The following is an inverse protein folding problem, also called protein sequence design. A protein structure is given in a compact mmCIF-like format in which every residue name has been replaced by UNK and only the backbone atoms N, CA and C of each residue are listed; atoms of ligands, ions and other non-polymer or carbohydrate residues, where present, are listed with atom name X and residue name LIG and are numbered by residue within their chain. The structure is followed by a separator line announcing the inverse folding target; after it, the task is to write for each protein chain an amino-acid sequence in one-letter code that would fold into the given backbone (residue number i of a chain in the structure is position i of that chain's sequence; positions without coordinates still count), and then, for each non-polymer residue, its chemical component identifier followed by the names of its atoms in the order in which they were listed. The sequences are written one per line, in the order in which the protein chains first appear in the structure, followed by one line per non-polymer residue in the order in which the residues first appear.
data_IF_178380179651
#
_entry.id   IF_178380179651
#
_cell.length_a   1.000
_cell.length_b   1.000
_cell.length_c   1.000
_cell.angle_alpha   90.00
_cell.angle_beta   90.00
_cell.angle_gamma   90.00
#
_symmetry.space_group_name_H-M   'P 1'
#
loop_
_entity.id
_entity.type
_entity.pdbx_description
1 polymer ?
#
# COMPACT_ATOMS: atom_id res chain seq x y z
N UNK A 1 7.93 12.30 6.09
CA UNK A 1 6.36 12.41 5.90
C UNK A 1 6.22 11.59 7.48
N UNK A 2 5.62 12.59 7.97
CA UNK A 2 4.93 12.41 9.45
C UNK A 2 3.84 11.81 9.42
N UNK A 3 3.03 11.00 10.65
CA UNK A 3 1.98 10.36 10.23
C UNK A 3 0.78 10.98 10.15
N UNK A 4 0.31 12.18 10.30
CA UNK A 4 -0.74 12.96 9.61
C UNK A 4 -0.21 13.24 8.24
N UNK A 5 0.54 13.71 7.96
CA UNK A 5 1.00 13.77 6.66
C UNK A 5 0.62 12.43 5.47
N UNK A 6 0.90 11.48 5.99
CA UNK A 6 1.22 9.57 5.46
C UNK A 6 -0.74 9.54 5.53
N UNK A 7 -1.44 9.83 6.73
CA UNK A 7 -2.87 9.77 6.40
C UNK A 7 -3.68 10.44 5.46
N UNK A 8 -3.27 11.75 5.68
CA UNK A 8 -3.57 12.57 4.27
C UNK A 8 -3.96 12.18 3.12
N UNK A 9 -2.04 11.44 3.06
CA UNK A 9 -1.75 10.97 1.74
C UNK A 9 -2.68 9.98 1.07
N UNK A 10 -3.04 8.70 2.40
CA UNK A 10 -3.43 7.66 2.17
C UNK A 10 -4.98 7.75 1.70
N UNK A 11 -5.70 8.20 2.89
CA UNK A 11 -7.43 8.33 3.45
C UNK A 11 -7.82 9.14 1.58
N UNK A 12 -7.77 9.98 0.81
CA UNK A 12 -8.49 10.03 -0.33
C UNK A 12 -8.65 8.87 -1.14
N UNK A 13 -7.68 8.25 -1.12
CA UNK A 13 -7.41 6.58 -2.09
C UNK A 13 -8.66 5.34 -1.34
N UNK A 14 -9.06 5.59 -0.19
CA UNK A 14 -9.66 4.35 0.78
C UNK A 14 -11.13 4.61 0.56
N UNK A 15 -12.27 4.21 0.89
CA UNK A 15 -13.40 4.28 0.62
C UNK A 15 -13.45 4.27 2.77
N UNK A 16 -15.04 5.44 3.27
CA UNK A 16 -14.72 5.84 4.26
C UNK A 16 -14.67 4.86 5.81
N UNK A 17 -14.83 3.47 5.38
CA UNK A 17 -14.84 2.60 6.54
C UNK A 17 -13.58 2.33 6.34
N UNK A 18 -12.51 2.59 5.77
CA UNK A 18 -11.10 2.23 5.88
C UNK A 18 -10.73 3.89 6.18
N UNK A 19 -11.21 4.76 5.88
CA UNK A 19 -10.97 6.41 6.30
C UNK A 19 -10.92 6.38 7.91
N UNK A 20 -12.40 5.61 8.18
CA UNK A 20 -12.47 5.93 9.76
C UNK A 20 -11.25 4.90 10.62
N UNK A 21 -10.98 4.18 9.65
CA UNK A 21 -9.87 3.09 10.55
C UNK A 21 -8.77 3.83 10.62
N UNK A 22 -8.12 4.38 9.35
CA UNK A 22 -6.71 5.13 10.10
C UNK A 22 -7.01 6.43 10.61
N UNK A 23 -8.05 7.05 10.99
CA UNK A 23 -7.89 8.56 11.73
C UNK A 23 -7.83 7.98 12.69
N UNK A 24 -8.49 6.53 13.78
CA UNK A 24 -8.26 5.87 15.04
C UNK A 24 -6.59 5.22 15.38
N UNK A 25 -6.12 5.20 14.36
CA UNK A 25 -4.38 5.24 14.57
C UNK A 25 -3.55 5.76 14.97
N UNK A 26 -2.58 5.75 15.80
CA UNK A 26 -1.62 6.60 16.28
C UNK A 26 -0.26 6.50 15.29
N UNK A 27 0.72 7.80 15.48
CA UNK A 27 2.25 7.68 14.88
C UNK A 27 2.35 6.06 15.47
N UNK A 28 3.43 5.47 14.13
CA UNK A 28 3.80 4.58 14.73
C UNK A 28 3.56 2.82 14.82
N UNK A 29 1.68 3.04 14.50
CA UNK A 29 0.87 1.81 14.59
C UNK A 29 0.96 0.99 13.14
N UNK A 30 0.53 1.80 12.34
CA UNK A 30 0.46 0.94 10.97
C UNK A 30 2.09 0.98 10.07
N UNK A 31 1.80 -0.87 10.09
CA UNK A 31 3.02 -0.79 9.85
C UNK A 31 2.87 -1.22 7.95
N UNK A 32 1.38 -2.03 8.02
CA UNK A 32 1.73 -2.38 6.52
C UNK A 32 -0.10 -2.58 6.40
N UNK A 33 -0.61 -2.12 4.77
CA UNK A 33 -1.98 -2.38 4.75
C UNK A 33 -2.26 -3.63 3.62
N UNK A 34 -2.95 -4.68 3.54
CA UNK A 34 -2.70 -5.31 3.09
C UNK A 34 -4.44 -5.29 1.99
N UNK A 35 -4.03 -5.60 0.77
CA UNK A 35 -5.74 -5.28 -0.09
C UNK A 35 -5.40 -6.44 -1.28
N UNK A 36 -6.79 -7.29 -1.25
CA UNK A 36 -6.90 -8.17 -2.27
C UNK A 36 -8.09 -8.36 -2.62
N UNK A 37 -8.21 -8.81 -4.01
CA UNK A 37 -10.04 -8.70 -4.63
C UNK A 37 -10.53 -9.78 -3.47
N UNK A 38 -11.54 -9.21 -3.32
CA UNK A 38 -12.73 -10.26 -3.39
C UNK A 38 -12.16 -11.09 -1.34
N UNK A 39 -11.50 -10.34 -1.34
CA UNK A 39 -11.07 -10.11 0.33
C UNK A 39 -10.80 -9.42 1.31
N UNK A 40 -11.53 -9.52 2.73
CA UNK A 40 -11.23 -8.41 3.42
C UNK A 40 -9.66 -7.51 3.62
N UNK A 41 -9.95 -6.67 3.41
CA UNK A 41 -8.83 -5.84 3.78
C UNK A 41 -7.89 -5.59 5.19
N UNK A 42 -6.99 -5.88 4.96
CA UNK A 42 -6.16 -6.19 6.17
C UNK A 42 -5.43 -5.00 6.78
N UNK A 43 -5.07 -4.65 8.16
CA UNK A 43 -4.14 -3.49 8.43
C UNK A 43 -3.60 -4.06 9.29
N UNK A 44 -2.11 -4.27 8.97
CA UNK A 44 -0.78 -5.03 9.95
C UNK A 44 -0.17 -4.01 11.02
N UNK A 45 -0.46 -3.77 12.13
CA UNK A 45 -0.06 -2.65 12.97
C UNK A 45 1.56 -3.62 14.20
N UNK A 46 1.79 -2.65 14.73
CA UNK A 46 2.60 -2.94 15.39
C UNK A 46 2.53 -4.05 16.53
N UNK A 47 1.86 -3.95 16.71
CA UNK A 47 0.91 -5.62 17.81
C UNK A 47 0.19 -6.29 17.30
N UNK A 48 -0.70 -6.39 16.56
CA UNK A 48 -2.03 -7.02 16.03
C UNK A 48 -1.58 -6.75 14.06
N UNK A 49 -2.72 -8.06 13.56
CA UNK A 49 -3.24 -8.33 12.13
C UNK A 49 -4.94 -7.94 12.34
N UNK A 50 -5.37 -6.89 11.87
CA UNK A 50 -6.67 -6.68 11.70
C UNK A 50 -7.21 -6.57 10.54
N UNK A 51 -8.43 -7.64 10.47
CA UNK A 51 -9.60 -7.69 9.49
C UNK A 51 -10.52 -6.29 9.35
N UNK A 52 -10.33 -5.79 8.53
CA UNK A 52 -11.46 -4.77 8.01
C UNK A 52 -12.63 -5.17 7.33
N UNK A 53 -13.38 -3.99 7.73
CA UNK A 53 -15.05 -4.64 6.72
C UNK A 53 -15.40 -4.33 5.17
N UNK A 54 -14.07 -4.36 4.81
CA UNK A 54 -14.11 -3.35 3.57
C UNK A 54 -13.53 -4.80 2.31
N UNK A 55 -14.54 -5.48 1.55
CA UNK A 55 -13.81 -6.48 0.74
C UNK A 55 -14.16 -5.84 -0.97
N UNK A 56 -12.91 -4.96 -1.30
CA UNK A 56 -12.84 -4.73 -2.56
C UNK A 56 -12.99 -5.59 -3.91
N UNK A 57 -13.86 -5.15 -4.93
CA UNK A 57 -13.53 -6.17 -5.86
C UNK A 57 -12.37 -5.88 -6.97
N UNK A 58 -12.02 -6.25 -8.17
CA UNK A 58 -11.51 -6.31 -8.51
C UNK A 58 -10.66 -5.01 -9.10
N UNK A 59 -12.06 -3.89 -9.59
CA UNK A 59 -11.97 -2.64 -10.08
C UNK A 59 -11.29 -1.66 -9.23
N UNK A 60 -11.89 -1.66 -8.17
CA UNK A 60 -11.33 -0.43 -6.39
C UNK A 60 -10.27 -1.03 -6.30
N UNK A 61 -9.72 -2.28 -6.33
CA UNK A 61 -8.29 -2.58 -6.75
C UNK A 61 -7.30 -1.65 -7.32
N UNK A 62 -7.37 -2.03 -8.67
CA UNK A 62 -7.16 -1.36 -9.52
C UNK A 62 -7.00 -0.24 -9.59
N UNK A 63 -8.16 0.46 -9.39
CA UNK A 63 -8.19 2.36 -8.90
C UNK A 63 -7.37 2.40 -8.11
N UNK A 64 -7.80 1.79 -7.00
CA UNK A 64 -6.76 2.31 -5.74
C UNK A 64 -5.06 2.33 -5.69
N UNK A 65 -4.23 1.20 -6.63
CA UNK A 65 -3.40 1.21 -6.97
C UNK A 65 -3.01 2.48 -8.17
N UNK A 66 -3.57 2.52 -9.12
CA UNK A 66 -3.84 4.09 -9.70
C UNK A 66 -3.54 5.48 -9.12
N UNK A 67 -4.52 5.29 -8.07
CA UNK A 67 -4.34 6.85 -7.51
C UNK A 67 -3.15 6.94 -6.33
N UNK A 68 -2.80 5.95 -5.94
CA UNK A 68 -1.63 5.82 -4.82
C UNK A 68 -0.13 6.10 -5.47
N UNK A 69 0.25 5.23 -6.78
CA UNK A 69 0.97 6.04 -7.93
C UNK A 69 0.82 7.43 -8.36
N UNK A 70 -0.23 8.05 -8.04
CA UNK A 70 -0.38 9.47 -8.61
C UNK A 70 -0.76 9.29 -10.12
N UNK A 71 -1.13 8.33 -10.84
CA UNK A 71 -2.08 8.12 -11.96
C UNK A 71 -0.99 7.63 -12.76
N UNK A 72 0.44 7.08 -12.64
CA UNK A 72 1.74 7.10 -13.18
C UNK A 72 2.13 5.46 -13.34
N UNK A 73 1.09 4.77 -13.02
CA UNK A 73 1.64 3.65 -13.16
C UNK A 73 2.19 2.68 -14.41
N UNK A 74 1.60 3.32 -15.50
CA UNK A 74 2.05 3.05 -16.78
C UNK A 74 3.32 3.55 -17.22
N UNK A 75 3.51 4.96 -16.40
CA UNK A 75 5.05 5.43 -16.85
C UNK A 75 6.07 4.82 -16.02
N UNK A 76 5.35 3.94 -15.12
CA UNK A 76 6.50 3.89 -13.78
C UNK A 76 6.78 1.41 -14.42
N UNK A 77 6.75 1.72 -15.43
CA UNK A 77 6.64 0.43 -16.25
C UNK A 77 8.02 -0.69 -15.43
N UNK A 78 8.89 0.06 -15.18
CA UNK A 78 10.55 -0.69 -15.08
C UNK A 78 10.25 -0.85 -13.46
N UNK A 79 9.81 -0.32 -13.04
CA UNK A 79 9.28 -0.37 -11.38
C UNK A 79 8.57 -1.37 -11.07
N UNK A 80 7.47 -0.96 -12.11
CA UNK A 80 6.55 -2.18 -12.13
C UNK A 80 6.69 -3.86 -12.14
N UNK A 81 7.72 -4.24 -13.25
CA UNK A 81 8.08 -5.36 -13.37
C UNK A 81 8.71 -5.82 -12.44
N UNK A 82 9.47 -4.92 -11.30
CA UNK A 82 9.80 -5.56 -10.08
C UNK A 82 9.33 -5.76 -9.18
N UNK A 83 7.85 -5.65 -9.19
CA UNK A 83 6.67 -5.83 -8.64
C UNK A 83 6.32 -4.81 -7.12
N UNK A 84 6.66 -3.94 -6.94
CA UNK A 84 6.84 -3.18 -6.60
C UNK A 84 7.39 -1.37 -6.74
N UNK A 85 6.13 -0.58 -6.48
CA UNK A 85 6.82 0.59 -6.43
C UNK A 85 6.89 1.85 -5.20
N UNK A 86 7.86 2.91 -5.45
CA UNK A 86 8.10 3.78 -4.35
C UNK A 86 7.11 5.02 -4.34
N UNK A 87 6.60 5.07 -3.20
CA UNK A 87 5.23 6.12 -2.72
C UNK A 87 5.58 7.46 -2.28
N UNK A 88 4.82 8.62 -2.36
CA UNK A 88 5.31 9.43 -2.14
C UNK A 88 5.78 8.83 -0.63
N UNK A 89 6.95 10.09 -0.43
CA UNK A 89 6.64 9.35 1.30
C UNK A 89 7.58 8.17 1.71
N UNK A 90 8.14 7.70 0.59
CA UNK A 90 9.14 6.34 1.02
C UNK A 90 8.74 5.30 1.13
N UNK A 91 6.94 5.15 1.17
CA UNK A 91 6.37 3.89 1.28
C UNK A 91 6.74 2.93 0.63
N UNK A 92 6.40 1.61 0.06
CA UNK A 92 6.04 0.21 -1.03
C UNK A 92 5.34 0.28 -0.95
N UNK A 93 4.92 -0.12 -2.33
CA UNK A 93 3.63 -0.68 -2.96
C UNK A 93 4.18 -1.92 -3.64
N UNK A 94 3.90 -2.91 -2.89
CA UNK A 94 4.18 -4.15 -3.70
C UNK A 94 2.94 -4.57 -4.25
N UNK A 95 2.89 -4.90 -5.94
CA UNK A 95 1.89 -5.19 -6.54
C UNK A 95 1.93 -6.86 -7.15
N UNK A 96 0.48 -7.51 -7.46
CA UNK A 96 0.50 -8.32 -7.99
C UNK A 96 -0.74 -9.35 -8.73
N UNK A 97 -0.65 -8.98 -10.38
CA UNK A 97 -1.32 -8.93 -11.29
C UNK A 97 -0.54 -10.08 -12.19
N UNK A 98 -1.07 -9.88 -13.78
CA UNK A 98 -1.30 -10.57 -14.82
C UNK A 98 0.21 -9.56 -15.23
N UNK A 99 1.67 -10.18 -15.97
CA UNK A 99 2.36 -9.16 -16.48
C UNK A 99 1.70 -9.84 -18.19
N UNK A 100 1.96 -8.62 -19.27
CA UNK A 100 1.95 -9.20 -20.39
C UNK A 100 2.21 -8.40 -21.40
N UNK A 101 3.31 -9.08 -22.19
CA UNK A 101 4.51 -8.20 -23.18
C UNK A 101 4.13 -8.15 -24.27
N UNK A 102 4.20 -6.95 -24.78
CA UNK A 102 3.75 -6.54 -26.37
C UNK A 102 4.33 -4.92 -27.13
N UNK A 103 5.36 -5.49 -27.76
CA UNK A 103 6.45 -4.89 -28.75
C UNK A 103 7.32 -4.24 -27.36
N UNK A 104 7.77 -5.52 -26.78
CA UNK A 104 8.95 -5.27 -26.16
C UNK A 104 8.83 -4.44 -24.69
N UNK A 105 7.17 -4.22 -24.76
CA UNK A 105 7.12 -3.88 -23.23
C UNK A 105 5.91 -3.81 -22.61
N UNK A 106 6.37 -4.17 -21.13
CA UNK A 106 5.67 -5.47 -19.94
C UNK A 106 4.95 -4.16 -19.72
N UNK A 107 3.50 -4.36 -19.27
CA UNK A 107 2.27 -4.09 -18.59
C UNK A 107 1.90 -5.11 -17.50
N UNK A 108 1.55 -4.57 -16.48
CA UNK A 108 1.18 -5.28 -15.08
C UNK A 108 -0.81 -4.76 -15.37
N UNK A 109 -1.14 -5.99 -15.38
CA UNK A 109 -2.46 -5.58 -15.73
C UNK A 109 -3.18 -6.85 -14.96
N UNK A 110 -4.48 -7.15 -14.68
CA UNK A 110 -5.43 -7.41 -13.77
C UNK A 110 -4.90 -7.43 -11.55
N UNK A 111 -4.55 -6.17 -11.81
CA UNK A 111 -4.44 -6.47 -10.69
C UNK A 111 -4.97 -6.68 -9.28
N UNK A 112 -4.65 -8.24 -8.67
CA UNK A 112 -5.50 -8.85 -7.94
C UNK A 112 -5.07 -8.45 -6.20
N UNK A 113 -3.88 -7.84 -5.82
CA UNK A 113 -3.58 -7.45 -5.03
C UNK A 113 -2.38 -6.31 -4.76
N UNK A 114 -2.50 -5.75 -3.30
CA UNK A 114 -1.84 -4.84 -3.14
C UNK A 114 -1.47 -4.84 -2.05
N UNK A 115 -0.05 -4.63 -1.60
CA UNK A 115 0.48 -4.31 -0.42
C UNK A 115 1.70 -3.53 0.02
N UNK A 116 0.87 -2.45 0.88
CA UNK A 116 1.50 -1.01 1.21
C UNK A 116 2.67 -1.44 2.58
N UNK A 117 3.90 -0.97 2.68
CA UNK A 117 4.31 -1.28 3.48
C UNK A 117 4.56 0.38 4.12
N UNK A 118 4.40 0.80 5.15
CA UNK A 118 4.31 1.81 5.67
C UNK A 118 5.60 2.76 5.67
N UNK A 119 6.39 3.64 4.96
CA UNK A 119 7.81 4.21 5.93
C UNK A 119 7.01 5.26 6.85
N UNK A 120 8.18 5.38 8.18
CA UNK A 120 7.95 5.64 8.96
C UNK A 120 9.13 6.07 10.01
N UNK A 121 9.11 7.34 11.04
CA UNK A 121 10.19 6.97 11.94
C UNK A 121 10.35 6.22 12.96
N UNK A 122 10.82 4.97 13.24
CA UNK A 122 10.71 4.17 13.75
C UNK A 122 11.99 4.18 15.00
N UNK A 123 12.02 5.39 15.44
CA UNK A 123 13.58 5.43 15.94
C UNK A 123 13.87 4.75 17.49
N UNK A 124 12.75 4.50 18.20
CA UNK A 124 12.98 3.63 19.19
C UNK A 124 12.77 2.33 18.60
N UNK A 125 12.42 1.92 17.52
CA UNK A 125 11.77 0.78 17.22
C UNK A 125 13.24 0.08 16.39
N UNK A 126 13.79 1.25 15.70
CA UNK A 126 14.89 1.50 14.67
C UNK A 126 16.08 1.29 15.47
N UNK A 127 16.51 0.80 16.43
CA UNK A 127 17.77 1.47 17.39
C UNK A 127 17.48 -0.35 17.68
N UNK A 128 16.71 -0.19 18.30
CA UNK A 128 16.00 -1.68 18.97
C UNK A 128 16.19 -3.06 17.82
N UNK A 129 15.97 -2.62 16.40
CA UNK A 129 15.94 -3.20 15.37
C UNK A 129 17.01 -3.42 15.09
N UNK A 130 18.70 -2.11 14.89
CA UNK A 130 19.71 -2.11 14.54
C UNK A 130 20.28 -3.27 15.32
N UNK A 131 20.33 -3.39 16.78
CA UNK A 131 20.74 -3.66 17.87
C UNK A 131 20.86 -5.27 17.62
N UNK A 132 19.48 -5.61 16.79
CA UNK A 132 19.51 -7.02 16.70
C UNK A 132 19.98 -7.45 15.73
N UNK A 133 19.97 -6.82 14.15
CA UNK A 133 20.67 -7.05 12.91
C UNK A 133 22.26 -6.47 13.22
#
# INVERSE_FOLDING_TARGET
MNWDETRDFLSPCFPECIRDELAMLLPGELREIRIRAERPAVFVTATRTAKLDWIPGQMPVEALTEALSGHSLFARADETRRGYLTLRGGHRMGLCGHITRKNGQSTLRDIASVCIRIAGEWRGCADGLISRF
#
